data_IF_579809410563
#
_entry.id   IF_579809410563
#
_cell.length_a   1.000
_cell.length_b   1.000
_cell.length_c   1.000
_cell.angle_alpha   90.00
_cell.angle_beta   90.00
_cell.angle_gamma   90.00
#
_symmetry.space_group_name_H-M   'P 1'
#
loop_
_entity.id
_entity.type
_entity.pdbx_description
1 polymer ?
#
# COMPACT_ATOMS: atom_id res chain seq x y z
N UNK A 1 -29.91 -63.41 -61.24
CA UNK A 1 -30.28 -62.88 -60.15
C UNK A 1 -28.81 -62.56 -59.20
N UNK A 2 -28.94 -61.03 -59.04
CA UNK A 2 -27.60 -60.04 -58.74
C UNK A 2 -28.12 -59.61 -57.32
N UNK A 3 -27.61 -60.23 -56.81
CA UNK A 3 -27.31 -59.96 -55.39
C UNK A 3 -26.13 -58.71 -54.89
N UNK A 4 -26.93 -57.36 -54.90
CA UNK A 4 -26.64 -56.22 -54.29
C UNK A 4 -25.65 -56.11 -52.68
N UNK A 5 -24.84 -55.78 -52.61
CA UNK A 5 -24.06 -55.83 -50.99
C UNK A 5 -24.04 -54.46 -50.76
N UNK A 6 -24.82 -54.27 -49.83
CA UNK A 6 -24.56 -52.83 -49.57
C UNK A 6 -24.36 -52.76 -48.14
N UNK A 7 -22.72 -51.77 -47.64
CA UNK A 7 -22.09 -51.81 -46.75
C UNK A 7 -23.12 -50.78 -46.24
N UNK A 8 -23.25 -51.30 -45.18
CA UNK A 8 -23.53 -50.06 -43.75
C UNK A 8 -22.62 -49.26 -43.19
N UNK A 9 -22.66 -48.18 -43.37
CA UNK A 9 -21.96 -47.21 -42.50
C UNK A 9 -21.99 -46.35 -41.37
N UNK A 10 -21.43 -47.45 -40.14
CA UNK A 10 -21.84 -46.59 -39.17
C UNK A 10 -21.15 -45.39 -38.75
N UNK A 11 -21.81 -44.23 -38.73
CA UNK A 11 -21.46 -43.27 -37.91
C UNK A 11 -21.13 -42.65 -36.71
N UNK A 12 -19.63 -42.90 -36.68
CA UNK A 12 -19.66 -42.51 -34.63
C UNK A 12 -19.13 -40.74 -35.00
N UNK A 13 -20.52 -40.82 -34.21
CA UNK A 13 -20.52 -39.17 -33.51
C UNK A 13 -19.49 -39.30 -32.12
N UNK A 14 -18.30 -39.30 -32.40
CA UNK A 14 -17.87 -38.93 -31.34
C UNK A 14 -18.16 -37.45 -30.34
N UNK A 15 -18.76 -37.09 -29.72
CA UNK A 15 -19.07 -36.24 -28.35
C UNK A 15 -17.82 -35.71 -28.15
N UNK A 16 -16.76 -34.58 -28.50
CA UNK A 16 -15.84 -34.20 -28.06
C UNK A 16 -16.73 -33.62 -26.75
N UNK A 17 -16.80 -33.68 -25.41
CA UNK A 17 -16.38 -33.29 -24.19
C UNK A 17 -15.59 -31.89 -23.85
N UNK A 18 -15.62 -30.82 -24.42
CA UNK A 18 -14.77 -30.02 -24.13
C UNK A 18 -15.05 -29.80 -22.49
N UNK A 19 -14.10 -30.68 -21.68
CA UNK A 19 -13.56 -30.65 -20.30
C UNK A 19 -13.03 -28.96 -20.46
N UNK A 20 -13.34 -27.52 -20.11
CA UNK A 20 -12.65 -26.85 -19.48
C UNK A 20 -11.95 -27.57 -18.07
N UNK A 21 -10.71 -28.35 -18.74
CA UNK A 21 -9.76 -28.55 -17.59
C UNK A 21 -8.84 -26.99 -17.69
N UNK A 22 -9.27 -26.14 -16.52
CA UNK A 22 -7.63 -25.36 -15.98
C UNK A 22 -6.95 -26.20 -15.91
N UNK A 23 -6.09 -26.87 -17.21
CA UNK A 23 -4.48 -27.16 -16.69
C UNK A 23 -4.12 -26.04 -17.02
N UNK A 24 -3.51 -25.41 -15.71
CA UNK A 24 -2.31 -25.29 -15.62
C UNK A 24 -0.95 -25.41 -16.04
N UNK A 25 -0.64 -24.88 -17.21
CA UNK A 25 0.51 -25.75 -18.22
C UNK A 25 1.89 -25.69 -17.21
N UNK A 26 2.39 -26.59 -17.16
CA UNK A 26 3.46 -26.48 -15.92
C UNK A 26 4.45 -25.10 -16.73
N UNK A 27 4.70 -24.52 -15.54
CA UNK A 27 5.27 -23.49 -15.22
C UNK A 27 6.48 -23.45 -16.09
N UNK A 28 7.17 -23.67 -17.64
CA UNK A 28 8.12 -23.91 -18.35
C UNK A 28 8.73 -22.73 -18.58
N UNK A 29 7.97 -21.49 -18.02
CA UNK A 29 8.36 -20.01 -18.33
C UNK A 29 9.36 -19.04 -17.90
N UNK A 30 10.08 -19.32 -16.84
CA UNK A 30 11.14 -18.60 -16.29
C UNK A 30 12.26 -18.91 -17.13
N UNK A 31 12.54 -17.52 -18.02
CA UNK A 31 13.63 -17.78 -18.55
C UNK A 31 14.92 -17.79 -17.41
N UNK A 32 15.84 -17.76 -17.33
CA UNK A 32 17.23 -18.13 -15.99
C UNK A 32 17.39 -17.05 -15.55
N UNK A 33 17.96 -17.01 -14.88
CA UNK A 33 18.19 -16.01 -14.06
C UNK A 33 19.51 -14.69 -15.28
N UNK A 34 19.56 -13.99 -15.22
CA UNK A 34 20.13 -13.23 -16.13
C UNK A 34 21.59 -12.54 -15.28
N UNK A 35 22.09 -11.85 -16.10
CA UNK A 35 23.45 -11.75 -15.17
C UNK A 35 23.22 -10.41 -13.88
N UNK A 36 22.08 -10.17 -13.84
CA UNK A 36 21.81 -9.32 -12.46
C UNK A 36 21.26 -9.70 -11.25
N UNK A 37 21.21 -11.10 -11.26
CA UNK A 37 20.52 -11.94 -10.11
C UNK A 37 19.07 -11.85 -9.98
N UNK A 38 18.74 -11.23 -11.88
CA UNK A 38 16.92 -11.34 -11.60
C UNK A 38 16.45 -12.56 -12.40
N UNK A 39 15.10 -13.18 -11.92
CA UNK A 39 14.48 -14.20 -12.79
C UNK A 39 13.37 -13.61 -13.41
N UNK A 40 13.16 -13.37 -14.48
CA UNK A 40 11.86 -13.14 -15.51
C UNK A 40 10.72 -14.18 -15.46
N UNK A 41 9.71 -13.07 -14.83
CA UNK A 41 8.03 -13.66 -14.13
C UNK A 41 7.72 -13.60 -15.70
N UNK A 42 6.51 -14.58 -16.35
CA UNK A 42 5.98 -14.19 -17.48
C UNK A 42 4.81 -14.35 -16.51
N UNK A 43 4.49 -12.85 -16.43
CA UNK A 43 2.67 -13.02 -15.36
C UNK A 43 1.42 -12.39 -15.96
N UNK A 44 1.80 -12.15 -17.52
CA UNK A 44 1.03 -11.70 -18.39
C UNK A 44 -0.08 -12.77 -18.73
N UNK A 45 -1.24 -12.05 -18.23
CA UNK A 45 -2.52 -12.85 -18.34
C UNK A 45 -3.39 -14.10 -17.37
N UNK A 46 -1.62 -13.66 -16.43
CA UNK A 46 -2.03 -15.18 -15.21
C UNK A 46 -2.85 -14.08 -13.65
N UNK A 47 -2.81 -15.14 -13.19
CA UNK A 47 -3.54 -14.08 -11.49
C UNK A 47 -3.10 -14.93 -10.09
N UNK A 48 -2.90 -14.06 -9.46
CA UNK A 48 -3.30 -14.63 -8.36
C UNK A 48 -4.28 -14.09 -7.14
N UNK A 49 -4.27 -15.16 -6.27
CA UNK A 49 -5.42 -14.98 -4.90
C UNK A 49 -4.65 -14.14 -4.21
N UNK A 50 -4.66 -12.76 -3.55
CA UNK A 50 -4.37 -12.17 -2.86
C UNK A 50 -5.19 -12.76 -1.35
N UNK A 51 -4.62 -12.56 0.09
CA UNK A 51 -5.31 -12.49 1.04
C UNK A 51 -6.53 -14.07 1.02
N UNK A 52 -7.23 -14.02 1.49
CA UNK A 52 -7.68 -15.74 2.13
C UNK A 52 -9.38 -15.31 2.23
N UNK A 53 -10.27 -16.52 2.37
CA UNK A 53 -11.44 -16.48 2.85
C UNK A 53 -11.70 -17.59 3.95
N UNK A 54 -10.43 -17.86 4.45
CA UNK A 54 -10.22 -18.44 5.97
C UNK A 54 -10.76 -17.43 7.17
N UNK A 55 -11.80 -17.79 7.68
CA UNK A 55 -12.56 -16.50 8.47
C UNK A 55 -11.65 -16.69 10.09
N UNK A 56 -10.63 -17.63 10.55
CA UNK A 56 -9.40 -17.64 11.02
C UNK A 56 -8.23 -16.84 11.09
N UNK A 57 -8.07 -16.28 9.46
CA UNK A 57 -6.91 -15.56 8.89
C UNK A 57 -7.30 -14.17 9.73
N UNK A 58 -6.03 -13.07 9.73
CA UNK A 58 -6.40 -12.00 10.28
C UNK A 58 -7.22 -11.01 9.49
N UNK A 59 -7.56 -10.53 9.55
CA UNK A 59 -8.87 -9.05 9.07
C UNK A 59 -8.06 -8.56 7.60
N UNK A 60 -6.83 -8.57 8.19
CA UNK A 60 -5.84 -7.22 7.17
C UNK A 60 -5.76 -8.46 5.82
N UNK A 61 -5.59 -9.71 6.00
CA UNK A 61 -5.32 -10.61 5.09
C UNK A 61 -6.92 -11.47 4.82
N UNK A 62 -8.13 -10.76 4.78
CA UNK A 62 -9.75 -10.88 4.07
C UNK A 62 -10.25 -9.70 3.83
N UNK A 63 -11.25 -10.00 2.86
CA UNK A 63 -11.53 -11.39 2.38
C UNK A 63 -10.39 -11.51 1.29
N UNK A 64 -10.58 -12.83 0.49
CA UNK A 64 -9.81 -13.30 -0.63
C UNK A 64 -9.87 -12.24 -1.40
N UNK A 65 -9.05 -11.81 -2.58
CA UNK A 65 -8.91 -10.79 -3.88
C UNK A 65 -8.62 -11.52 -5.17
N UNK A 66 -8.81 -11.23 -6.41
CA UNK A 66 -8.17 -11.81 -7.38
C UNK A 66 -6.91 -10.64 -8.19
N UNK A 67 -6.07 -10.83 -8.17
CA UNK A 67 -5.09 -9.50 -8.90
C UNK A 67 -4.49 -10.44 -10.34
N UNK A 68 -5.00 -9.65 -11.41
CA UNK A 68 -4.25 -10.41 -12.60
C UNK A 68 -3.31 -9.44 -13.12
N UNK A 69 -2.85 -10.01 -14.24
CA UNK A 69 -1.61 -9.20 -14.64
C UNK A 69 -1.23 -8.94 -16.27
N UNK A 70 -1.42 -7.80 -16.81
CA UNK A 70 -1.20 -7.76 -18.28
C UNK A 70 0.05 -7.19 -18.67
N UNK A 71 1.30 -7.54 -17.85
CA UNK A 71 2.59 -7.39 -17.89
C UNK A 71 3.02 -8.30 -17.46
N UNK A 72 5.29 -9.07 -17.63
CA UNK A 72 5.98 -9.39 -17.39
C UNK A 72 7.13 -8.37 -15.96
N UNK A 73 7.30 -9.38 -15.51
CA UNK A 73 8.32 -8.46 -14.50
C UNK A 73 10.00 -9.49 -14.47
N UNK A 74 10.84 -9.07 -13.74
CA UNK A 74 12.07 -9.40 -13.06
C UNK A 74 11.63 -9.31 -11.45
N UNK A 75 11.99 -10.75 -10.72
CA UNK A 75 12.33 -10.80 -9.35
C UNK A 75 13.78 -11.12 -9.03
N UNK A 76 14.60 -10.16 -8.42
CA UNK A 76 15.58 -11.21 -7.62
C UNK A 76 15.38 -12.33 -7.17
N UNK A 77 16.12 -13.06 -7.53
CA UNK A 77 16.27 -14.61 -6.78
C UNK A 77 16.29 -14.92 -5.61
N UNK A 78 16.89 -14.15 -4.80
CA UNK A 78 17.12 -13.86 -3.28
C UNK A 78 16.82 -12.57 -2.89
N UNK A 79 16.80 -12.74 -1.18
CA UNK A 79 16.77 -11.49 -0.55
C UNK A 79 18.41 -10.27 -0.99
N UNK A 80 18.11 -8.80 -0.98
CA UNK A 80 19.31 -8.26 -0.96
C UNK A 80 20.25 -8.81 0.25
N UNK A 81 21.82 -8.68 -0.53
CA UNK A 81 22.55 -9.38 0.20
C UNK A 81 22.94 -8.09 0.77
N UNK A 82 23.82 -7.99 2.31
CA UNK A 82 24.65 -6.79 3.12
C UNK A 82 26.08 -6.97 1.88
N UNK A 83 26.70 -7.93 1.39
CA UNK A 83 27.41 -7.78 0.28
C UNK A 83 27.04 -6.62 -1.11
N UNK A 84 25.71 -6.87 -1.45
CA UNK A 84 25.42 -6.00 -2.63
C UNK A 84 24.91 -4.48 -1.99
N UNK A 85 24.43 -4.57 -0.77
CA UNK A 85 23.84 -3.70 -0.36
C UNK A 85 25.30 -2.63 0.36
N UNK A 86 26.30 -3.15 0.58
CA UNK A 86 27.38 -2.38 1.10
C UNK A 86 28.09 -1.69 0.02
N UNK A 87 28.61 -2.85 -0.85
CA UNK A 87 28.90 -2.66 -2.37
C UNK A 87 28.24 -1.58 -3.34
N UNK A 88 27.68 -1.59 -3.15
CA UNK A 88 26.41 0.23 -3.63
C UNK A 88 26.32 1.50 -2.79
N UNK A 89 26.07 1.27 -1.30
CA UNK A 89 26.11 2.60 -0.62
C UNK A 89 27.65 2.32 -0.09
N UNK A 90 28.29 1.79 0.04
CA UNK A 90 29.31 2.65 0.55
C UNK A 90 29.78 2.13 2.23
N UNK A 91 28.74 1.38 2.47
CA UNK A 91 28.60 0.77 3.43
C UNK A 91 29.58 -0.73 3.87
N UNK A 92 30.39 -0.29 5.14
CA UNK A 92 31.22 -1.61 5.64
C UNK A 92 30.39 -2.72 5.79
N UNK A 93 30.89 -3.86 5.58
CA UNK A 93 30.38 -5.11 5.91
C UNK A 93 31.49 -6.09 6.19
N UNK A 94 31.13 -6.71 7.11
CA UNK A 94 32.38 -7.92 7.46
C UNK A 94 32.01 -9.40 6.45
N UNK A 95 33.35 -9.34 5.82
CA UNK A 95 33.55 -10.72 5.06
C UNK A 95 32.67 -11.89 5.05
N UNK A 96 32.36 -12.41 6.22
CA UNK A 96 31.88 -13.00 7.03
C UNK A 96 30.12 -13.07 6.62
N UNK A 97 29.56 -11.80 6.69
CA UNK A 97 28.48 -11.20 6.72
C UNK A 97 27.72 -10.84 5.00
N UNK A 98 28.54 -11.44 4.19
CA UNK A 98 28.09 -10.55 2.81
C UNK A 98 27.04 -11.34 2.33
N UNK A 99 26.98 -12.44 2.20
CA UNK A 99 25.96 -13.51 1.87
C UNK A 99 24.76 -13.71 2.65
N UNK A 100 24.93 -12.61 3.80
CA UNK A 100 23.37 -12.51 4.84
C UNK A 100 22.30 -11.48 4.31
N UNK A 101 20.93 -11.64 4.30
CA UNK A 101 19.95 -11.17 3.79
C UNK A 101 20.75 -9.63 4.37
N UNK A 102 20.44 -8.55 3.85
CA UNK A 102 20.39 -7.13 4.31
C UNK A 102 19.03 -6.89 5.24
N UNK A 103 19.36 -6.58 6.28
CA UNK A 103 18.19 -6.22 7.19
C UNK A 103 18.38 -5.51 8.18
N UNK A 104 17.25 -5.05 9.23
CA UNK A 104 17.98 -4.02 9.84
C UNK A 104 17.48 -2.60 9.28
N UNK A 105 16.68 -3.20 7.75
CA UNK A 105 16.96 -1.65 7.14
C UNK A 105 15.24 -0.99 7.00
N UNK A 106 15.16 0.02 6.96
CA UNK A 106 13.40 0.86 6.62
C UNK A 106 13.48 0.40 5.46
N UNK A 107 11.72 0.62 5.01
CA UNK A 107 11.32 0.95 3.65
C UNK A 107 12.10 1.80 2.96
N UNK A 108 12.28 3.03 3.59
CA UNK A 108 12.73 4.12 2.71
C UNK A 108 14.30 3.88 2.62
N UNK A 109 14.89 2.95 3.69
CA UNK A 109 16.57 2.47 2.72
C UNK A 109 16.51 1.72 1.69
N UNK A 110 15.43 0.92 1.20
CA UNK A 110 15.04 0.12 0.85
C UNK A 110 14.88 0.33 -0.65
N UNK A 111 13.86 1.88 -0.45
CA UNK A 111 13.68 2.81 -1.81
C UNK A 111 14.85 3.26 -2.54
N UNK A 112 15.50 3.89 -1.30
CA UNK A 112 16.77 4.35 -1.57
C UNK A 112 18.47 3.44 -2.66
N UNK A 113 18.21 2.22 -2.19
CA UNK A 113 18.44 1.37 -2.27
C UNK A 113 18.52 0.69 -4.02
N UNK A 114 16.91 1.01 -4.18
CA UNK A 114 16.39 0.69 -5.34
C UNK A 114 16.70 1.60 -6.76
N UNK A 115 16.88 2.64 -6.36
CA UNK A 115 17.05 4.15 -7.03
C UNK A 115 18.82 4.14 -7.29
N UNK A 116 19.69 3.78 -6.43
CA UNK A 116 20.90 3.18 -6.56
C UNK A 116 21.31 2.26 -7.83
N UNK A 117 20.62 1.38 -6.97
CA UNK A 117 20.70 0.18 -8.16
C UNK A 117 20.26 0.58 -9.62
N UNK A 118 19.51 1.19 -10.09
CA UNK A 118 19.11 1.74 -10.67
C UNK A 118 20.10 2.71 -12.39
N UNK A 119 20.44 3.81 -10.86
CA UNK A 119 21.54 4.61 -11.55
C UNK A 119 22.81 4.28 -11.95
N UNK A 120 23.45 2.72 -10.88
CA UNK A 120 24.88 2.46 -11.20
C UNK A 120 24.73 1.45 -12.37
N UNK A 121 23.39 1.06 -13.07
CA UNK A 121 22.86 0.36 -14.34
C UNK A 121 22.52 1.31 -15.31
N UNK A 122 22.26 2.58 -14.87
CA UNK A 122 22.33 3.69 -16.16
C UNK A 122 20.75 3.09 -16.45
N UNK A 123 19.61 3.17 -15.34
CA UNK A 123 17.94 3.21 -16.28
C UNK A 123 17.36 4.05 -15.10
N UNK A 124 16.34 4.49 -15.23
CA UNK A 124 15.34 5.19 -14.79
C UNK A 124 15.01 5.28 -13.12
N UNK A 125 14.77 5.79 -12.21
CA UNK A 125 14.81 5.93 -11.06
C UNK A 125 13.36 5.75 -10.67
N UNK A 126 12.38 4.74 -10.07
CA UNK A 126 11.63 4.64 -9.96
C UNK A 126 11.06 5.67 -9.10
N UNK A 127 11.54 5.92 -8.11
CA UNK A 127 10.87 6.53 -6.71
C UNK A 127 11.26 7.88 -7.13
N UNK A 128 10.76 9.07 -6.93
CA UNK A 128 11.13 10.74 -6.57
C UNK A 128 10.66 10.72 -5.23
N UNK A 129 11.40 11.80 -4.67
CA UNK A 129 10.95 12.27 -3.72
C UNK A 129 12.02 14.03 -3.24
N UNK A 130 11.45 14.49 -2.33
CA UNK A 130 12.02 16.00 -2.51
C UNK A 130 12.71 16.04 -1.40
N UNK A 131 12.88 15.42 -0.21
CA UNK A 131 14.38 15.12 0.99
C UNK A 131 14.25 14.13 1.70
N UNK A 132 15.27 13.74 1.90
CA UNK A 132 15.80 13.00 3.16
C UNK A 132 15.85 13.09 4.68
N UNK A 133 15.50 12.26 5.35
CA UNK A 133 15.38 12.34 6.40
C UNK A 133 16.04 10.95 7.23
N UNK A 134 16.81 11.05 8.17
CA UNK A 134 17.97 10.28 8.36
C UNK A 134 17.63 10.18 10.46
N UNK A 135 18.22 8.95 10.73
CA UNK A 135 18.21 9.02 11.98
C UNK A 135 19.92 9.18 12.62
N UNK A 136 20.33 9.19 13.86
CA UNK A 136 21.37 9.15 13.88
C UNK A 136 22.82 8.31 13.23
N UNK A 137 21.80 6.90 13.66
CA UNK A 137 22.52 5.77 12.96
C UNK A 137 22.61 5.33 11.27
N UNK A 138 22.19 6.99 10.61
CA UNK A 138 22.20 6.93 9.16
C UNK A 138 20.94 6.31 8.71
N UNK A 139 19.74 5.61 9.28
CA UNK A 139 19.10 4.84 8.47
C UNK A 139 18.04 6.14 7.85
N UNK A 140 16.86 5.68 6.69
CA UNK A 140 16.22 6.63 6.70
C UNK A 140 15.04 6.73 7.17
N UNK A 141 14.34 7.52 7.69
CA UNK A 141 13.14 7.44 8.56
C UNK A 141 12.02 8.14 7.55
N UNK A 142 11.98 9.07 6.54
CA UNK A 142 11.64 9.72 5.21
C UNK A 142 11.85 9.97 4.51
N UNK A 143 11.06 9.58 3.01
CA UNK A 143 11.23 10.38 2.14
C UNK A 143 9.89 11.27 1.81
N UNK A 144 10.04 12.53 1.75
CA UNK A 144 8.97 13.37 2.20
C UNK A 144 8.71 13.78 0.61
N UNK A 145 7.52 13.40 0.36
CA UNK A 145 6.95 13.54 -1.18
C UNK A 145 7.19 12.68 -1.51
N UNK A 146 7.56 10.98 -1.46
CA UNK A 146 7.98 10.04 -1.58
C UNK A 146 6.65 9.98 -2.74
N UNK A 147 7.03 9.15 -4.42
CA UNK A 147 6.25 8.90 -5.31
C UNK A 147 6.81 7.98 -6.10
N UNK A 148 6.12 6.57 -6.38
CA UNK A 148 6.69 5.34 -7.10
C UNK A 148 5.83 5.90 -8.23
N UNK A 149 7.16 5.89 -9.31
CA UNK A 149 7.12 6.12 -10.66
C UNK A 149 6.72 4.79 -11.39
N UNK A 150 5.90 3.84 -10.97
CA UNK A 150 5.99 2.28 -11.38
C UNK A 150 5.69 2.08 -13.00
N UNK A 151 5.48 3.44 -13.66
CA UNK A 151 5.42 2.95 -15.37
C UNK A 151 6.57 3.40 -15.82
N UNK A 152 8.38 3.27 -14.91
CA UNK A 152 9.34 3.04 -15.36
C UNK A 152 10.25 2.25 -15.22
N UNK A 153 11.36 1.94 -16.24
CA UNK A 153 12.10 0.91 -16.43
C UNK A 153 13.18 0.96 -15.15
N UNK A 154 13.21 0.82 -14.51
CA UNK A 154 14.11 0.36 -13.06
C UNK A 154 13.95 -0.23 -12.08
N UNK A 155 14.47 -0.56 -11.16
CA UNK A 155 14.70 -1.23 -9.93
C UNK A 155 13.52 -0.63 -8.75
N UNK A 156 12.67 -1.23 -7.98
CA UNK A 156 11.49 -1.07 -7.20
C UNK A 156 11.68 -2.02 -6.18
N UNK A 157 10.85 -1.70 -4.99
CA UNK A 157 9.99 -3.37 -4.46
C UNK A 157 9.39 -4.09 -5.11
N UNK A 158 9.12 -5.18 -5.09
CA UNK A 158 8.22 -5.85 -5.91
C UNK A 158 6.54 -5.37 -4.69
N UNK A 159 5.71 -5.43 -5.91
CA UNK A 159 4.21 -5.13 -5.21
C UNK A 159 4.16 -6.62 -4.72
N UNK A 160 2.88 -6.50 -3.76
CA UNK A 160 2.46 -7.24 -2.96
C UNK A 160 1.81 -8.25 -3.88
N UNK A 161 1.14 -8.05 -5.05
CA UNK A 161 0.84 -9.13 -6.09
C UNK A 161 1.54 -10.14 -6.70
N UNK A 162 2.61 -8.84 -7.64
CA UNK A 162 4.18 -9.96 -7.82
C UNK A 162 4.45 -10.44 -6.87
N UNK A 163 5.19 -10.32 -5.64
CA UNK A 163 5.60 -11.03 -4.65
C UNK A 163 5.18 -12.53 -3.98
N UNK A 164 3.50 -12.40 -4.42
CA UNK A 164 2.82 -13.69 -4.07
C UNK A 164 2.56 -14.34 -5.15
N UNK A 165 2.64 -13.96 -6.36
CA UNK A 165 2.78 -14.54 -7.53
C UNK A 165 3.69 -15.75 -7.85
N UNK A 166 4.97 -14.82 -7.70
CA UNK A 166 6.41 -15.53 -7.71
C UNK A 166 6.27 -16.67 -6.58
N UNK A 167 6.44 -15.98 -5.72
CA UNK A 167 6.27 -17.36 -4.21
C UNK A 167 5.23 -18.59 -4.50
N UNK A 168 3.97 -17.66 -5.01
CA UNK A 168 2.65 -19.29 -5.10
C UNK A 168 3.08 -20.30 -6.33
N UNK A 169 4.14 -20.26 -7.25
CA UNK A 169 4.84 -20.89 -8.15
C UNK A 169 5.52 -22.38 -7.51
N UNK A 170 6.49 -22.12 -6.07
CA UNK A 170 6.96 -22.75 -5.41
C UNK A 170 6.98 -22.95 -3.67
N UNK A 171 5.90 -22.61 -3.65
CA UNK A 171 5.60 -22.05 -2.06
C UNK A 171 5.71 -23.79 -1.47
N UNK A 172 6.57 -23.66 -0.83
CA UNK A 172 7.03 -24.86 0.47
C UNK A 172 7.73 -24.61 1.57
N UNK A 173 7.07 -23.79 2.69
CA UNK A 173 7.81 -23.59 3.61
C UNK A 173 8.72 -24.61 4.58
N UNK A 174 7.70 -25.47 4.32
CA UNK A 174 8.25 -26.78 5.63
C UNK A 174 9.07 -27.67 4.67
N UNK A 175 9.96 -27.32 3.59
CA UNK A 175 10.71 -27.80 2.85
C UNK A 175 12.14 -27.19 2.89
N UNK A 176 11.98 -25.68 1.96
CA UNK A 176 13.16 -24.74 2.08
C UNK A 176 12.40 -23.40 2.58
N UNK A 177 12.75 -23.19 4.24
CA UNK A 177 12.85 -21.92 4.49
C UNK A 177 13.44 -22.08 5.78
N UNK A 178 14.18 -21.00 6.58
CA UNK A 178 14.93 -20.97 7.51
C UNK A 178 13.51 -20.70 8.47
N UNK A 179 13.41 -21.24 9.51
CA UNK A 179 12.52 -20.46 10.43
C UNK A 179 12.68 -21.24 12.01
N UNK A 180 12.01 -20.84 12.89
CA UNK A 180 12.05 -20.94 13.88
C UNK A 180 12.50 -22.35 14.70
N UNK A 181 12.12 -23.09 13.97
CA UNK A 181 12.91 -24.67 13.95
C UNK A 181 13.99 -25.15 13.68
N UNK A 182 14.45 -23.99 12.83
CA UNK A 182 16.20 -24.71 11.81
C UNK A 182 17.34 -23.46 11.96
N UNK A 183 16.89 -22.30 12.42
CA UNK A 183 17.76 -21.06 12.42
C UNK A 183 18.70 -20.78 13.34
N UNK A 184 18.45 -21.42 14.03
CA UNK A 184 19.13 -20.95 15.52
C UNK A 184 19.16 -19.59 15.78
N UNK A 185 18.06 -18.81 15.43
CA UNK A 185 17.50 -17.51 16.03
C UNK A 185 17.94 -16.69 15.74
N UNK A 186 18.80 -16.89 14.27
CA UNK A 186 19.35 -15.61 12.97
C UNK A 186 19.12 -16.32 11.40
N UNK A 187 19.35 -15.11 10.57
CA UNK A 187 19.40 -15.29 9.65
C UNK A 187 20.51 -16.14 8.67
N UNK A 188 20.56 -16.72 7.94
CA UNK A 188 21.11 -17.49 7.07
C UNK A 188 21.57 -17.30 5.91
N UNK A 189 22.59 -17.05 5.07
CA UNK A 189 23.25 -17.21 4.11
C UNK A 189 21.86 -17.27 2.96
N UNK A 190 21.75 -16.61 1.82
CA UNK A 190 20.58 -16.31 0.96
C UNK A 190 20.78 -17.71 -0.34
N UNK A 191 19.71 -18.52 -0.32
CA UNK A 191 19.57 -19.48 -0.84
C UNK A 191 20.36 -20.72 -0.52
N UNK A 192 20.74 -20.95 0.78
CA UNK A 192 21.11 -22.12 1.73
C UNK A 192 20.15 -22.82 2.05
N UNK A 193 18.77 -22.22 2.33
CA UNK A 193 17.48 -23.38 2.61
C UNK A 193 17.53 -24.00 1.05
N UNK A 194 17.55 -23.71 -0.02
CA UNK A 194 17.23 -24.44 -0.99
C UNK A 194 16.59 -23.63 -1.90
N UNK A 195 16.21 -23.70 -3.59
CA UNK A 195 15.85 -23.42 -4.32
C UNK A 195 14.19 -23.69 -4.64
N UNK A 196 13.30 -23.05 -4.73
CA UNK A 196 12.10 -23.35 -5.16
C UNK A 196 12.14 -24.06 -6.51
N UNK A 197 10.55 -24.13 -7.11
CA UNK A 197 10.57 -24.52 -8.00
C UNK A 197 10.42 -23.59 -9.33
N UNK A 198 10.21 -21.98 -9.14
CA UNK A 198 10.27 -21.17 -9.92
C UNK A 198 11.82 -20.44 -10.19
N UNK A 199 12.64 -21.23 -9.05
CA UNK A 199 14.21 -20.66 -8.90
C UNK A 199 14.74 -19.47 -8.15
N UNK A 200 13.32 -19.16 -7.13
CA UNK A 200 13.75 -17.91 -5.95
C UNK A 200 14.11 -18.73 -4.85
N UNK A 201 15.20 -18.20 -3.92
CA UNK A 201 15.33 -18.66 -2.74
C UNK A 201 14.67 -17.80 -1.58
N UNK A 202 14.59 -18.00 -0.19
CA UNK A 202 14.06 -17.50 0.82
C UNK A 202 12.57 -16.54 0.70
N UNK A 203 11.39 -16.92 -0.22
CA UNK A 203 10.25 -16.10 -0.86
C UNK A 203 9.65 -16.81 0.47
N UNK A 204 9.88 -17.94 1.90
CA UNK A 204 9.54 -18.14 2.86
C UNK A 204 10.46 -18.06 4.11
N UNK A 205 10.35 -17.66 5.14
CA UNK A 205 11.70 -17.92 5.94
C UNK A 205 12.45 -16.65 6.09
N UNK A 206 13.91 -16.71 6.46
CA UNK A 206 15.19 -15.94 6.50
C UNK A 206 14.58 -14.61 6.92
N UNK A 207 14.30 -13.62 6.12
CA UNK A 207 14.24 -12.53 6.77
C UNK A 207 12.57 -11.78 6.01
N UNK A 208 11.57 -11.28 6.73
CA UNK A 208 10.14 -10.81 5.84
C UNK A 208 10.90 -9.73 4.76
N UNK A 209 10.89 -9.31 3.99
CA UNK A 209 10.28 -8.77 2.73
C UNK A 209 9.44 -7.77 2.56
N UNK A 210 10.07 -5.96 2.52
CA UNK A 210 9.42 -4.88 1.99
C UNK A 210 8.17 -5.05 0.58
N UNK A 211 7.48 -4.88 0.30
CA UNK A 211 7.08 -4.66 -0.46
C UNK A 211 6.30 -3.16 -0.43
N UNK A 212 6.06 -2.73 -2.02
CA UNK A 212 6.35 -1.73 -2.59
C UNK A 212 4.08 -0.82 -1.98
N UNK A 213 3.85 -1.93 -1.47
CA UNK A 213 2.17 -1.69 -0.87
C UNK A 213 2.32 -1.13 0.09
N UNK A 214 1.40 0.15 0.65
CA UNK A 214 0.65 0.86 1.73
C UNK A 214 -0.53 -0.81 2.03
N UNK A 215 -0.72 -1.20 3.25
CA UNK A 215 -1.49 -2.43 4.04
C UNK A 215 -3.11 -1.54 3.72
N UNK A 216 -3.26 -1.99 2.89
CA UNK A 216 -4.94 -1.77 2.66
C UNK A 216 -5.82 -3.08 2.69
N UNK A 217 -7.64 -2.38 2.97
CA UNK A 217 -8.53 -3.59 3.05
C UNK A 217 -8.71 -4.66 1.70
N UNK A 218 -8.55 -5.71 1.71
CA UNK A 218 -9.13 -6.54 0.38
C UNK A 218 -10.71 -6.42 0.37
N UNK A 219 -11.01 -6.74 -0.96
CA UNK A 219 -12.56 -6.48 -1.67
C UNK A 219 -12.42 -7.97 -2.62
N UNK A 220 -13.40 -8.76 -1.93
CA UNK A 220 -14.20 -9.88 -2.88
C UNK A 220 -13.93 -9.35 -4.21
N UNK A 221 -13.20 -9.38 -5.09
CA UNK A 221 -13.32 -8.61 -6.18
C UNK A 221 -11.85 -8.89 -7.20
N UNK A 222 -11.83 -8.83 -8.70
CA UNK A 222 -10.75 -8.91 -9.35
C UNK A 222 -10.09 -7.71 -9.52
N UNK A 223 -8.97 -7.32 -9.78
CA UNK A 223 -8.46 -6.09 -9.86
C UNK A 223 -7.11 -6.48 -10.38
N UNK A 224 -6.96 -5.73 -12.12
CA UNK A 224 -6.05 -5.67 -12.77
C UNK A 224 -5.47 -4.75 -12.84
N UNK A 225 -3.97 -5.51 -12.63
CA UNK A 225 -2.38 -4.44 -12.23
C UNK A 225 -2.39 -4.14 -10.94
N UNK A 226 -3.04 -5.34 -9.92
CA UNK A 226 -3.07 -4.52 -8.51
C UNK A 226 -1.93 -3.76 -7.76
N UNK A 227 -1.64 -2.46 -7.10
CA UNK A 227 -0.56 -2.14 -6.79
C UNK A 227 -0.80 -1.27 -5.16
N UNK A 228 -1.51 -1.85 -4.24
CA UNK A 228 -1.46 -1.61 -3.37
C UNK A 228 -2.93 -0.33 -3.28
N UNK A 229 -2.64 -0.48 -1.69
CA UNK A 229 -3.64 0.92 -1.22
C UNK A 229 -3.04 2.28 -1.94
N UNK A 230 -3.76 3.61 -2.47
CA UNK A 230 -3.30 4.38 -2.61
C UNK A 230 -2.44 5.67 -1.70
N UNK A 231 -2.88 5.16 -0.12
CA UNK A 231 -2.21 5.62 0.53
C UNK A 231 -1.99 4.73 1.98
N UNK A 232 -1.14 5.22 2.97
CA UNK A 232 -1.11 4.41 4.20
C UNK A 232 -2.29 4.81 5.29
N UNK A 233 -3.42 5.45 4.95
CA UNK A 233 -4.52 5.84 6.14
C UNK A 233 -3.99 6.50 7.35
N UNK A 234 -4.39 5.98 8.33
CA UNK A 234 -4.18 6.43 9.38
C UNK A 234 -2.40 6.32 10.26
N UNK A 235 -2.55 4.97 9.78
CA UNK A 235 -1.55 3.79 10.40
C UNK A 235 0.12 4.16 9.05
N UNK A 236 -0.58 4.51 8.35
CA UNK A 236 0.62 4.01 7.49
C UNK A 236 1.54 2.74 7.48
N UNK A 237 0.90 2.08 7.55
CA UNK A 237 1.26 1.13 7.69
C UNK A 237 1.78 0.22 6.26
N UNK A 238 2.69 -0.37 5.77
CA UNK A 238 3.92 -1.30 4.53
C UNK A 238 3.01 -2.61 4.83
N UNK A 239 2.79 -3.37 3.96
CA UNK A 239 2.86 -4.99 3.51
C UNK A 239 4.93 -5.31 3.77
N UNK A 240 4.23 -5.98 4.81
CA UNK A 240 5.58 -7.22 4.74
C UNK A 240 5.40 -8.42 4.13
N UNK A 241 6.23 -9.34 3.50
CA UNK A 241 5.64 -10.87 2.88
C UNK A 241 7.15 -11.71 3.49
N UNK A 242 6.41 -12.82 3.48
CA UNK A 242 7.99 -14.45 3.36
C UNK A 242 7.44 -14.75 4.75
N UNK A 243 7.23 -14.02 5.64
CA UNK A 243 7.66 -14.74 7.09
C UNK A 243 9.20 -14.61 7.49
N UNK A 244 10.02 -14.49 8.83
CA UNK A 244 11.45 -14.64 8.59
C UNK A 244 11.62 -16.26 9.94
N UNK A 245 13.14 -15.76 10.32
CA UNK A 245 13.35 -16.88 10.99
C UNK A 245 13.18 -16.95 12.72
N UNK A 246 11.82 -16.27 12.85
CA UNK A 246 11.79 -15.86 13.99
C UNK A 246 9.99 -17.03 13.77
N UNK A 247 9.19 -16.92 12.72
CA UNK A 247 8.45 -17.24 12.83
C UNK A 247 8.32 -18.84 12.44
N UNK A 248 7.27 -19.58 13.09
CA UNK A 248 7.29 -21.12 12.74
C UNK A 248 6.57 -21.45 12.02
N UNK A 249 7.06 -22.73 10.86
CA UNK A 249 6.93 -22.94 9.57
C UNK A 249 5.56 -23.13 9.66
N UNK A 250 4.64 -23.55 10.78
CA UNK A 250 3.15 -23.20 10.50
C UNK A 250 2.20 -21.93 10.58
N UNK A 251 3.30 -21.24 10.96
CA UNK A 251 2.87 -19.61 10.95
C UNK A 251 3.09 -19.21 9.51
N UNK A 252 3.76 -19.27 8.66
CA UNK A 252 4.20 -18.46 8.04
C UNK A 252 3.52 -19.15 6.32
N UNK A 253 2.63 -18.49 6.14
CA UNK A 253 1.27 -18.46 4.90
C UNK A 253 1.65 -16.91 3.84
N UNK A 254 1.32 -17.69 2.62
CA UNK A 254 1.49 -17.05 1.74
C UNK A 254 0.54 -15.91 1.34
N UNK A 255 -0.51 -15.78 2.26
CA UNK A 255 -1.85 -14.68 2.63
C UNK A 255 -1.59 -13.83 3.55
N UNK A 256 -0.80 -13.97 4.40
CA UNK A 256 -0.16 -12.92 5.18
C UNK A 256 0.66 -12.27 4.78
N UNK A 257 0.26 -10.82 5.61
CA UNK A 257 0.74 -9.48 4.60
C UNK A 257 1.13 -8.54 5.43
N UNK A 258 1.91 -8.79 6.84
CA UNK A 258 2.40 -8.09 7.62
C UNK A 258 3.08 -9.22 9.12
N UNK A 259 3.44 -8.22 10.11
CA UNK A 259 4.04 -9.02 11.18
C UNK A 259 2.98 -8.82 12.45
N UNK A 260 3.35 -9.65 13.80
CA UNK A 260 2.45 -9.21 14.71
C UNK A 260 2.80 -7.73 14.98
N UNK A 261 3.55 -7.07 14.96
CA UNK A 261 3.67 -5.81 15.38
C UNK A 261 3.05 -4.70 13.76
N UNK A 262 2.70 -3.52 14.24
CA UNK A 262 2.69 -2.43 13.11
C UNK A 262 4.17 -2.02 12.47
N UNK A 263 3.59 -2.51 10.95
CA UNK A 263 5.01 -2.17 10.36
C UNK A 263 4.74 -0.72 9.25
N UNK A 264 5.01 0.24 9.88
CA UNK A 264 5.52 1.78 8.79
C UNK A 264 6.48 1.63 8.21
N UNK A 265 6.93 2.24 7.23
CA UNK A 265 7.77 2.99 6.38
C UNK A 265 9.08 3.29 6.80
N UNK A 266 8.90 3.75 8.21
CA UNK A 266 10.44 3.77 9.11
C UNK A 266 10.69 2.82 10.30
N UNK A 267 10.06 1.66 10.00
CA UNK A 267 10.17 0.49 10.84
C UNK A 267 11.49 -0.76 10.09
N UNK A 268 12.29 -0.52 11.47
CA UNK A 268 13.23 -1.85 11.35
C UNK A 268 13.44 -2.30 12.06
N UNK A 269 13.96 -3.96 11.75
CA UNK A 269 13.98 -4.81 12.62
C UNK A 269 15.17 -6.34 12.16
N UNK A 270 16.15 -6.83 12.53
CA UNK A 270 16.89 -7.51 12.54
C UNK A 270 16.16 -9.24 11.58
N UNK A 271 15.16 -9.14 11.53
CA UNK A 271 14.22 -10.34 10.82
C UNK A 271 13.49 -9.65 9.40
N UNK A 272 13.87 -8.27 8.69
CA UNK A 272 13.17 -7.35 7.87
C UNK A 272 14.67 -6.99 6.90
N UNK A 273 14.31 -7.04 5.93
CA UNK A 273 14.48 -7.30 4.77
C UNK A 273 14.11 -6.74 3.48
N UNK A 274 14.33 -7.41 2.20
CA UNK A 274 13.83 -6.50 0.62
C UNK A 274 14.51 -7.85 0.00
N UNK A 275 13.88 -7.92 -1.03
CA UNK A 275 13.90 -7.89 -2.90
C UNK A 275 13.26 -7.40 -3.65
N UNK A 276 14.70 -6.52 -4.73
CA UNK A 276 14.28 -5.67 -6.07
C UNK A 276 13.11 -6.45 -7.03
N UNK A 277 12.56 -5.91 -7.41
CA UNK A 277 11.34 -6.06 -8.53
C UNK A 277 12.14 -4.81 -9.72
N UNK A 278 11.79 -5.21 -10.75
CA UNK A 278 12.10 -4.64 -12.27
C UNK A 278 10.80 -4.80 -12.95
N UNK A 279 10.60 -3.77 -13.56
CA UNK A 279 9.44 -4.09 -15.05
C UNK A 279 8.23 -3.09 -14.85
N UNK A 280 8.07 -2.46 -15.94
CA UNK A 280 7.06 -1.24 -15.93
C UNK A 280 5.83 -2.13 -15.82
N UNK A 281 4.81 -1.63 -14.88
CA UNK A 281 3.36 -2.20 -14.72
C UNK A 281 2.79 -0.54 -15.43
N UNK A 282 2.08 -1.17 -16.38
CA UNK A 282 1.34 -0.12 -17.45
C UNK A 282 -0.20 -0.81 -16.63
N UNK A 283 -0.82 1.11 -16.59
CA UNK A 283 -1.97 1.07 -16.46
C UNK A 283 -2.43 0.39 -14.64
N UNK A 284 -1.08 0.58 -13.63
CA UNK A 284 -1.45 0.22 -12.18
C UNK A 284 -2.49 0.80 -11.87
N UNK A 285 -3.01 0.20 -10.86
CA UNK A 285 -4.98 0.67 -10.18
C UNK A 285 -4.24 0.09 -8.36
N UNK A 286 -4.53 1.10 -8.04
CA UNK A 286 -4.55 1.06 -6.39
C UNK A 286 -5.87 1.38 -5.87
N UNK A 287 -6.08 0.53 -4.72
CA UNK A 287 -7.57 0.41 -4.58
C UNK A 287 -7.37 0.95 -2.91
N UNK A 288 -8.18 1.71 -2.39
CA UNK A 288 -9.10 2.51 -1.65
C UNK A 288 -9.41 1.21 -0.12
N UNK A 289 -9.79 1.82 0.92
CA UNK A 289 -9.99 0.72 1.57
C UNK A 289 -11.61 0.70 1.52
N UNK A 290 -12.07 2.09 0.82
CA UNK A 290 -13.37 1.93 0.52
C UNK A 290 -14.00 0.67 -0.72
N UNK A 291 -12.78 0.04 -1.69
CA UNK A 291 -13.01 -0.46 -2.58
C UNK A 291 -12.93 0.62 -4.31
N UNK A 292 -12.81 1.89 -4.05
CA UNK A 292 -12.32 2.39 -5.27
C UNK A 292 -11.06 2.51 -5.32
N UNK A 293 -11.37 2.23 -6.97
CA UNK A 293 -10.09 1.82 -8.15
C UNK A 293 -9.64 3.22 -8.37
N UNK A 294 -8.25 3.69 -8.33
CA UNK A 294 -7.46 4.80 -9.08
C UNK A 294 -6.47 4.63 -10.22
N UNK A 295 -6.00 4.80 -11.36
CA UNK A 295 -4.80 4.75 -12.00
C UNK A 295 -3.94 5.85 -11.79
N UNK A 296 -4.26 6.45 -10.85
CA UNK A 296 -3.41 7.46 -10.85
C UNK A 296 -3.26 8.38 -9.80
N UNK A 297 -1.86 8.31 -9.04
CA UNK A 297 -1.15 9.06 -7.39
C UNK A 297 -0.68 10.28 -7.92
N UNK A 298 -1.11 11.37 -7.23
CA UNK A 298 -0.28 12.99 -6.81
C UNK A 298 -0.31 13.02 -6.16
N UNK A 299 0.80 13.33 -5.28
CA UNK A 299 1.38 14.36 -3.89
C UNK A 299 1.02 15.67 -4.40
N UNK A 300 -0.08 16.11 -3.74
CA UNK A 300 -0.45 18.00 -3.95
C UNK A 300 0.07 18.74 -3.23
N UNK A 301 0.22 18.03 -1.98
CA UNK A 301 0.51 18.89 -0.39
C UNK A 301 1.93 18.13 -0.06
N UNK A 302 2.90 18.03 -0.27
CA UNK A 302 4.20 17.69 0.71
C UNK A 302 4.66 18.78 1.69
N UNK A 303 5.38 18.05 2.30
CA UNK A 303 5.77 19.31 3.40
C UNK A 303 6.64 20.27 2.49
N UNK A 304 7.62 19.86 1.88
CA UNK A 304 8.63 20.77 0.72
C UNK A 304 7.74 21.55 0.27
N UNK A 305 6.56 21.03 -0.17
CA UNK A 305 5.37 22.52 -1.22
C UNK A 305 5.23 23.44 -0.37
N UNK A 306 4.46 23.02 0.96
CA UNK A 306 4.01 23.91 2.05
C UNK A 306 4.91 25.34 2.46
N UNK A 307 6.48 24.62 2.17
CA UNK A 307 7.89 25.24 2.98
C UNK A 307 7.94 26.58 1.02
N UNK A 308 7.89 25.59 0.69
CA UNK A 308 7.94 26.72 -0.97
C UNK A 308 7.43 27.67 -1.20
N UNK A 309 6.15 27.49 -0.82
CA UNK A 309 4.88 28.66 -1.20
C UNK A 309 4.74 29.53 0.00
N UNK A 310 4.94 28.76 1.44
CA UNK A 310 4.67 30.01 2.22
C UNK A 310 5.97 29.92 3.40
N UNK A 311 7.39 29.65 2.72
CA UNK A 311 8.27 29.77 3.76
C UNK A 311 8.29 29.57 4.91
N UNK A 312 7.59 28.81 5.51
CA UNK A 312 6.85 27.95 6.67
C UNK A 312 6.75 26.84 6.61
N UNK A 313 7.27 25.54 8.10
CA UNK A 313 6.61 24.60 7.87
C UNK A 313 4.78 24.56 8.86
N UNK A 314 4.94 26.15 9.35
CA UNK A 314 3.79 25.95 10.67
C UNK A 314 2.31 26.52 9.92
N UNK A 315 2.15 25.06 9.09
CA UNK A 315 0.76 25.28 8.06
C UNK A 315 0.15 24.13 8.77
N UNK A 316 -1.28 23.91 8.84
CA UNK A 316 -2.31 22.65 8.63
C UNK A 316 -3.20 22.78 7.94
N UNK A 317 -3.23 21.26 7.10
CA UNK A 317 -4.64 21.34 6.25
C UNK A 317 -5.55 20.44 7.03
N UNK A 318 -6.86 20.66 6.97
CA UNK A 318 -7.89 19.98 7.46
C UNK A 318 -8.79 19.10 6.31
N UNK A 319 -9.27 18.45 5.91
CA UNK A 319 -9.95 17.61 5.33
C UNK A 319 -10.90 16.62 5.85
N UNK A 320 -12.09 16.32 5.31
CA UNK A 320 -12.84 15.17 5.43
C UNK A 320 -12.26 14.11 4.73
N UNK A 321 -12.13 12.67 5.38
CA UNK A 321 -11.50 11.53 4.80
C UNK A 321 -13.09 10.60 4.18
N UNK A 322 -13.50 10.31 3.54
CA UNK A 322 -14.35 9.95 2.68
C UNK A 322 -14.35 8.96 2.55
N UNK A 323 -13.90 7.82 2.91
CA UNK A 323 -13.97 6.32 3.13
C UNK A 323 -14.23 6.10 5.01
N UNK A 324 -14.30 7.08 5.70
CA UNK A 324 -14.71 7.27 7.19
C UNK A 324 -15.72 8.27 7.21
N UNK A 325 -15.75 9.10 6.53
CA UNK A 325 -16.64 10.29 7.22
C UNK A 325 -16.01 11.00 8.57
N UNK A 326 -14.71 10.68 8.35
CA UNK A 326 -13.96 11.54 9.23
C UNK A 326 -13.33 12.86 9.50
N UNK A 327 -13.00 13.37 9.94
CA UNK A 327 -11.79 14.91 10.06
C UNK A 327 -10.45 14.31 9.88
N UNK A 328 -9.59 13.94 8.95
CA UNK A 328 -8.58 14.17 8.36
C UNK A 328 -7.37 15.10 8.75
N UNK A 329 -6.42 15.25 9.28
CA UNK A 329 -5.69 16.61 9.12
C UNK A 329 -3.68 16.33 9.19
N UNK A 330 -3.19 16.93 8.31
CA UNK A 330 -1.56 17.12 8.07
C UNK A 330 -1.30 18.09 8.95
N UNK A 331 -0.76 18.06 9.60
CA UNK A 331 0.35 19.14 10.79
C UNK A 331 1.89 19.52 10.40
N UNK A 332 2.22 20.18 9.37
CA UNK A 332 3.42 20.26 8.74
C UNK A 332 4.53 20.85 9.67
N UNK A 333 4.55 21.54 10.68
CA UNK A 333 4.93 21.88 11.81
C UNK A 333 6.02 20.94 12.11
N UNK A 334 6.06 19.64 12.26
CA UNK A 334 6.97 18.95 12.38
C UNK A 334 8.41 18.50 11.09
N UNK A 335 7.74 19.25 9.63
CA UNK A 335 8.78 18.56 8.28
C UNK A 335 8.65 17.90 7.99
N UNK A 336 7.14 17.11 8.64
CA UNK A 336 6.73 16.14 7.92
C UNK A 336 5.25 16.01 7.22
N UNK A 337 4.38 15.35 6.36
CA UNK A 337 3.34 15.57 5.74
C UNK A 337 2.46 14.16 6.14
N UNK A 338 2.65 13.67 7.29
CA UNK A 338 1.74 12.87 7.60
C UNK A 338 0.07 13.46 8.11
N UNK A 339 -0.64 12.10 7.55
CA UNK A 339 -2.20 12.52 7.68
C UNK A 339 -2.58 12.10 8.96
N UNK A 340 -2.90 12.52 10.13
CA UNK A 340 -3.62 11.86 10.70
C UNK A 340 -5.11 11.80 11.11
N UNK A 341 -6.10 11.37 11.51
CA UNK A 341 -7.45 11.16 11.53
C UNK A 341 -7.83 11.29 13.19
N UNK A 342 -8.79 11.82 13.28
CA UNK A 342 -9.85 12.13 14.10
C UNK A 342 -11.06 10.97 14.38
N UNK A 343 -10.71 9.93 14.85
CA UNK A 343 -11.89 8.61 14.93
C UNK A 343 -13.31 9.39 15.98
N UNK A 344 -14.46 9.38 14.98
CA UNK A 344 -15.74 9.85 15.76
C UNK A 344 -16.66 8.68 14.42
N UNK A 345 -17.77 8.96 15.55
CA UNK A 345 -19.19 8.38 14.72
C UNK A 345 -19.83 9.57 14.07
N UNK A 346 -19.14 11.10 14.03
CA UNK A 346 -19.80 12.17 13.79
C UNK A 346 -19.50 12.21 11.94
N UNK A 347 -19.96 12.21 11.12
CA UNK A 347 -19.98 12.44 9.74
C UNK A 347 -19.86 14.07 9.58
N UNK A 348 -18.23 14.29 8.78
CA UNK A 348 -18.01 15.91 9.64
C UNK A 348 -18.08 15.82 7.80
N UNK A 349 -18.32 17.19 7.75
CA UNK A 349 -18.31 18.43 6.54
C UNK A 349 -18.34 19.39 6.48
N UNK A 350 -16.87 20.14 5.59
CA UNK A 350 -16.41 21.72 5.40
C UNK A 350 -15.86 21.51 6.33
N UNK A 351 -14.98 20.99 7.44
CA UNK A 351 -13.70 21.43 8.05
C UNK A 351 -12.97 22.72 8.26
N UNK A 352 -13.10 23.44 9.13
CA UNK A 352 -12.33 24.69 9.25
C UNK A 352 -11.57 24.83 9.97
N UNK A 353 -10.24 24.90 9.84
CA UNK A 353 -9.05 25.27 11.11
C UNK A 353 -9.24 26.82 11.46
N UNK A 354 -9.46 26.79 12.68
CA UNK A 354 -9.59 28.01 13.59
C UNK A 354 -7.84 29.01 13.63
N UNK A 355 -8.26 29.80 13.56
CA UNK A 355 -6.98 31.23 13.07
C UNK A 355 -5.96 30.86 13.67
N UNK A 356 -5.65 30.06 15.07
CA UNK A 356 -4.53 29.97 15.84
C UNK A 356 -4.18 28.57 15.48
N UNK A 357 -4.50 27.36 14.22
CA UNK A 357 -4.42 26.16 14.47
C UNK A 357 -4.85 25.22 15.07
N UNK A 358 -5.48 25.49 16.75
CA UNK A 358 -5.74 24.60 17.47
C UNK A 358 -7.09 24.06 17.55
N UNK A 359 -8.37 24.37 17.02
CA UNK A 359 -9.47 23.63 16.94
C UNK A 359 -9.55 24.01 15.51
N UNK A 360 -10.89 22.91 15.25
CA UNK A 360 -11.55 22.61 13.82
C UNK A 360 -12.96 22.81 14.03
N UNK A 361 -13.42 23.48 13.31
CA UNK A 361 -15.30 23.73 13.19
C UNK A 361 -15.83 22.37 11.72
N UNK A 362 -16.86 22.08 12.02
CA UNK A 362 -17.33 21.43 11.34
C UNK A 362 -18.97 21.32 11.13
N UNK A 363 -19.20 20.58 9.70
CA UNK A 363 -20.79 20.17 9.95
C UNK A 363 -21.31 18.95 9.73
N UNK A 364 -22.05 18.37 9.96
CA UNK A 364 -22.95 16.80 10.05
C UNK A 364 -23.20 16.85 8.79
N UNK A 365 -23.39 18.04 7.31
CA UNK A 365 -23.94 17.51 6.24
C UNK A 365 -23.63 18.78 5.04
N UNK A 366 -23.27 18.29 3.93
CA UNK A 366 -22.64 18.97 2.99
C UNK A 366 -23.17 20.30 2.45
N UNK A 367 -24.59 19.87 2.90
CA UNK A 367 -25.45 21.42 2.51
C UNK A 367 -26.48 20.94 3.80
N UNK A 368 -27.17 22.39 3.66
CA UNK A 368 -27.82 22.41 5.15
C UNK A 368 -29.57 22.35 4.88
N UNK A 369 -29.55 21.35 2.97
CA UNK A 369 -31.09 21.38 2.51
C UNK A 369 -31.93 20.23 3.38
N UNK A 370 -31.55 19.10 3.88
CA UNK A 370 -32.26 17.78 4.18
C UNK A 370 -32.31 17.32 5.14
N UNK A 371 -32.46 18.37 5.60
CA UNK A 371 -32.55 18.34 7.46
C UNK A 371 -31.38 18.78 8.19
N UNK A 372 -31.66 18.44 9.88
CA UNK A 372 -30.95 19.15 10.33
C UNK A 372 -29.45 19.24 10.94
N UNK A 373 -28.83 20.15 9.96
CA UNK A 373 -27.42 20.44 10.19
C UNK A 373 -27.24 20.59 10.90
N UNK A 374 -26.30 20.09 11.94
CA UNK A 374 -25.20 20.52 13.49
C UNK A 374 -23.64 20.92 13.39
N UNK A 375 -23.43 22.09 13.56
CA UNK A 375 -22.00 22.46 13.69
C UNK A 375 -21.76 22.57 15.29
N UNK A 376 -20.22 21.80 15.00
CA UNK A 376 -19.08 21.35 16.01
C UNK A 376 -18.12 22.15 15.53
N UNK A 377 -17.79 22.07 17.12
CA UNK A 377 -15.99 22.25 17.10
C UNK A 377 -15.31 21.56 17.95
N UNK A 378 -14.08 21.30 17.60
CA UNK A 378 -13.03 20.36 18.17
C UNK A 378 -11.73 20.25 18.61
N UNK A 379 -11.09 19.63 19.23
CA UNK A 379 -9.39 20.11 19.00
C UNK A 379 -8.74 20.08 18.06
N UNK A 380 -8.09 20.20 17.47
CA UNK A 380 -7.39 19.69 16.15
C UNK A 380 -6.12 18.85 16.48
N UNK A 381 -6.19 18.30 17.12
CA UNK A 381 -4.82 17.09 17.94
C UNK A 381 -5.50 15.68 17.62
N UNK A 382 -4.26 14.92 17.58
CA UNK A 382 -4.69 12.97 17.87
C UNK A 382 -5.77 12.44 18.68
N UNK A 383 -6.25 13.43 19.82
CA UNK A 383 -7.22 13.20 20.61
C UNK A 383 -8.76 13.67 20.09
N UNK A 384 -8.61 14.85 19.64
CA UNK A 384 -9.54 15.25 18.96
C UNK A 384 -10.99 15.81 20.07
N UNK A 385 -10.65 16.08 21.44
CA UNK A 385 -11.15 15.95 22.42
C UNK A 385 -12.00 17.82 22.56
N UNK A 386 -12.51 17.91 23.52
CA UNK A 386 -13.61 18.88 23.86
C UNK A 386 -13.99 19.24 22.76
N UNK A 387 -15.11 18.31 22.71
CA UNK A 387 -16.20 18.55 21.25
C UNK A 387 -17.44 19.11 21.90
N UNK A 388 -17.71 20.37 21.20
CA UNK A 388 -18.73 21.01 21.66
C UNK A 388 -19.41 21.13 20.30
N UNK A 389 -20.96 20.89 20.57
CA UNK A 389 -21.59 21.35 19.36
C UNK A 389 -22.46 22.69 19.87
N UNK A 390 -22.55 23.34 18.58
CA UNK A 390 -23.07 24.65 18.63
C UNK A 390 -24.82 24.54 18.73
N UNK A 391 -25.06 25.53 20.41
CA UNK A 391 -26.84 25.54 19.89
C UNK A 391 -27.44 26.44 19.05
N UNK A 392 -27.21 26.12 17.84
CA UNK A 392 -28.30 26.32 16.73
C UNK A 392 -28.89 25.86 15.96
N UNK A 393 -30.20 26.32 15.31
CA UNK A 393 -30.45 25.23 14.77
C UNK A 393 -29.98 25.04 13.19
N UNK A 394 -29.89 24.16 12.53
CA UNK A 394 -30.15 23.84 11.30
C UNK A 394 -28.98 25.10 10.75
N UNK A 395 -27.60 24.51 11.66
CA UNK A 395 -26.08 24.90 10.29
C UNK A 395 -25.23 24.04 9.79
N UNK A 396 -24.98 25.05 8.93
CA UNK A 396 -23.56 24.93 7.79
C UNK A 396 -22.50 25.51 7.34
N UNK A 397 -21.85 25.38 6.71
CA UNK A 397 -20.19 25.56 6.34
C UNK A 397 -19.81 26.01 6.94
N UNK A 398 -19.43 26.02 8.61
CA UNK A 398 -19.07 26.80 9.60
C UNK A 398 -17.64 27.55 8.50
N UNK A 399 -17.44 28.71 9.17
CA UNK A 399 -16.28 29.38 8.97
C UNK A 399 -15.93 30.44 10.25
N UNK A 400 -14.63 30.28 10.47
CA UNK A 400 -14.16 31.30 11.63
C UNK A 400 -13.75 32.66 10.92
N UNK A 401 -14.16 33.61 11.84
CA UNK A 401 -13.87 35.31 11.83
C UNK A 401 -13.08 35.59 12.89
N UNK A 402 -12.44 36.84 12.69
CA UNK A 402 -11.88 37.39 13.80
C UNK A 402 -11.96 39.14 13.76
N UNK A 403 -12.95 39.29 14.53
CA UNK A 403 -13.54 40.83 15.16
C UNK A 403 -12.33 41.41 15.97
N UNK A 404 -11.07 42.38 15.73
CA UNK A 404 -10.73 42.75 17.01
C UNK A 404 -9.85 41.59 17.33
N UNK A 405 -10.21 41.34 19.29
CA UNK A 405 -9.16 40.42 19.51
C UNK A 405 -10.63 39.07 20.12
N UNK A 406 -11.50 39.28 19.69
CA UNK A 406 -12.93 38.32 19.53
C UNK A 406 -12.75 37.01 18.42
N UNK A 407 -12.84 35.75 18.62
CA UNK A 407 -12.59 34.79 17.17
C UNK A 407 -14.30 34.54 17.06
N UNK A 408 -14.92 34.37 16.59
CA UNK A 408 -16.29 33.82 15.90
C UNK A 408 -16.57 32.54 15.21
N UNK A 409 -17.30 31.94 14.97
CA UNK A 409 -17.71 31.10 13.68
C UNK A 409 -18.60 32.00 13.22
N UNK A 410 -18.90 32.12 11.45
CA UNK A 410 -20.37 32.34 10.48
C UNK A 410 -20.31 31.08 10.18
N UNK A 411 -21.56 30.90 9.91
CA UNK A 411 -22.15 29.26 9.36
C UNK A 411 -23.31 29.86 8.64
N UNK A 412 -23.62 29.18 7.92
CA UNK A 412 -24.89 29.33 7.06
C UNK A 412 -26.32 28.74 7.88
N UNK A 413 -26.91 29.48 7.64
CA UNK A 413 -28.91 28.48 8.41
C UNK A 413 -29.17 28.41 7.17
N UNK A 414 -30.54 27.57 7.48
CA UNK A 414 -31.19 27.01 6.70
C UNK A 414 -32.52 28.38 7.30
N UNK A 415 -33.01 29.03 7.02
CA UNK A 415 -33.91 29.99 6.93
C UNK A 415 -35.15 29.41 7.39
N UNK A 416 -35.25 28.28 7.10
CA UNK A 416 -37.18 27.61 6.09
C UNK A 416 -37.16 26.13 6.15
N UNK A 417 -36.33 25.42 6.83
CA UNK A 417 -36.66 24.12 6.69
C UNK A 417 -37.28 23.56 5.87
N UNK A 418 -36.71 24.31 4.69
CA UNK A 418 -37.29 23.45 3.19
C UNK A 418 -36.52 23.32 2.38
N UNK A 419 -36.96 22.09 1.98
CA UNK A 419 -36.20 21.21 1.37
C UNK A 419 -35.78 21.31 -0.28
N UNK A 420 -36.38 22.57 -0.61
CA UNK A 420 -36.08 23.07 -2.00
C UNK A 420 -35.30 23.85 -1.76
N UNK A 421 -33.90 23.37 -2.99
CA UNK A 421 -32.58 23.96 -3.50
C UNK A 421 -32.40 25.17 -3.59
N UNK A 422 -33.85 25.35 -4.52
CA UNK A 422 -34.12 27.09 -4.69
C UNK A 422 -34.60 27.73 -4.13
N UNK A 423 -35.41 27.78 -3.29
CA UNK A 423 -35.59 28.61 -2.01
C UNK A 423 -34.52 28.56 -0.87
N UNK A 424 -33.98 27.27 -0.56
CA UNK A 424 -32.91 27.64 0.43
C UNK A 424 -31.93 28.58 -0.01
N UNK A 425 -31.16 28.39 -1.08
CA UNK A 425 -30.45 29.48 -1.88
C UNK A 425 -30.92 30.78 -1.66
N UNK A 426 -32.62 31.18 -1.49
CA UNK A 426 -33.13 32.41 -1.18
C UNK A 426 -33.01 33.02 -0.02
N UNK A 427 -33.13 31.87 0.78
CA UNK A 427 -33.31 32.57 1.98
C UNK A 427 -32.19 31.90 3.66
N UNK A 428 -31.58 31.07 2.73
CA UNK A 428 -30.23 31.50 3.49
C UNK A 428 -29.22 32.47 4.20
N UNK A 429 -29.00 32.24 5.13
CA UNK A 429 -27.90 33.64 5.56
C UNK A 429 -26.63 33.23 6.46
N UNK A 430 -25.63 34.23 6.37
CA UNK A 430 -24.52 34.14 7.12
C UNK A 430 -24.86 34.75 8.70
N UNK A 431 -24.53 33.45 9.81
CA UNK A 431 -24.64 34.36 11.12
C UNK A 431 -23.30 33.74 11.71
#
# INVERSE_FOLDING_TARGET
MLKIFLPLYVLFLSFLAASCSDTDAPLTEFSGEDNFGMIHVKATGRSVALGTNDSLAPLSAQPAMKATFTYDYSLSKHEVTQGEFADLTGRDVDDSARNYPQTDVTYYDAVLFANLRSKAEGLDTVYTYSSVMRNQDGSCTLLDGLLAHIDRDGYRLPTEAEWTFAASIGWAPAKKAWTSENSEDTVHDVCTAGVDAGGFCDLAGNALEWTDDYLGSFKDTTVTNYVGAPDGGSTEERVVKGGSYKNAVTGIKLYLRGDLYMVTGATKAAYVGFRLARGVIKNPIWMSAAGTMTSKISITAGASTIRTLFHTYRAKLAFRNDATGNIAYVDYSSGMASAREIKDTIDAYHPEISPNGKLVAFCTRPEGISGNSTVYVRNLDSTGSNLVKLNVASAAIPRWEVVGADTSIIYVTDAGDDSDLSEWKKKSTWK
#
